data_IF_247019585166
#
_entry.id   IF_247019585166
#
_cell.length_a   1.000
_cell.length_b   1.000
_cell.length_c   1.000
_cell.angle_alpha   90.00
_cell.angle_beta   90.00
_cell.angle_gamma   90.00
#
_symmetry.space_group_name_H-M   'P 1'
#
loop_
_entity.id
_entity.type
_entity.pdbx_description
1 polymer ?
#
# COMPACT_ATOMS: atom_id res chain seq x y z
N UNK A 1 -19.38 3.50 23.44
CA UNK A 1 -19.15 2.99 22.88
C UNK A 1 -19.00 1.42 24.38
N UNK A 2 -19.93 0.20 23.47
CA UNK A 2 -20.07 -0.96 23.83
C UNK A 2 -18.89 -1.30 24.15
N UNK A 3 -18.41 -2.26 25.90
CA UNK A 3 -17.51 -3.16 25.46
C UNK A 3 -17.29 -4.27 25.14
N UNK A 4 -16.59 -4.22 24.09
CA UNK A 4 -16.74 -5.58 22.99
C UNK A 4 -16.17 -6.72 24.48
N UNK A 5 -16.80 -7.89 24.42
CA UNK A 5 -16.33 -8.75 25.14
C UNK A 5 -15.63 -9.76 24.39
N UNK A 6 -14.14 -9.26 24.70
CA UNK A 6 -12.81 -10.05 24.55
C UNK A 6 -12.69 -11.88 24.10
N UNK A 7 -13.82 -12.34 24.72
CA UNK A 7 -14.17 -13.56 25.01
C UNK A 7 -15.62 -14.03 24.38
N UNK A 8 -15.39 -13.73 22.46
CA UNK A 8 -17.17 -14.30 21.77
C UNK A 8 -16.81 -15.66 21.48
N UNK A 9 -17.89 -16.38 20.98
CA UNK A 9 -17.51 -17.84 20.34
C UNK A 9 -17.20 -17.98 19.72
N UNK A 10 -16.68 -17.17 18.83
CA UNK A 10 -15.55 -16.90 17.79
C UNK A 10 -14.06 -17.29 18.29
N UNK A 11 -13.96 -16.29 19.13
CA UNK A 11 -12.55 -16.66 20.09
C UNK A 11 -12.05 -17.60 20.45
N UNK A 12 -13.20 -18.33 21.11
CA UNK A 12 -13.17 -19.58 21.45
C UNK A 12 -12.71 -20.55 20.40
N UNK A 13 -13.62 -20.61 19.65
CA UNK A 13 -13.30 -21.78 18.47
C UNK A 13 -11.90 -21.62 17.72
N UNK A 14 -11.18 -20.52 17.68
CA UNK A 14 -10.10 -20.16 17.05
C UNK A 14 -8.71 -20.80 17.96
N UNK A 15 -9.31 -20.19 19.55
CA UNK A 15 -8.32 -20.70 20.22
C UNK A 15 -8.32 -22.43 20.76
N UNK A 16 -9.33 -23.09 20.73
CA UNK A 16 -9.75 -24.15 20.82
C UNK A 16 -9.00 -25.25 19.41
N UNK A 17 -9.06 -24.49 18.08
CA UNK A 17 -8.15 -25.61 17.05
C UNK A 17 -7.08 -24.96 17.68
N UNK A 18 -6.34 -23.86 17.74
CA UNK A 18 -4.74 -23.87 17.80
C UNK A 18 -4.60 -25.39 19.65
N UNK A 19 -5.61 -25.03 20.28
CA UNK A 19 -5.29 -26.34 21.64
C UNK A 19 -5.25 -27.66 20.86
N UNK A 20 -6.48 -27.53 19.73
CA UNK A 20 -6.72 -29.43 19.40
C UNK A 20 -5.34 -30.00 18.75
N UNK A 21 -4.86 -29.19 17.93
CA UNK A 21 -3.35 -29.22 17.40
C UNK A 21 -2.09 -29.44 18.31
N UNK A 22 -2.20 -28.42 19.37
CA UNK A 22 -0.70 -28.28 20.06
C UNK A 22 -0.86 -29.75 20.89
N UNK A 23 -1.86 -29.95 21.19
CA UNK A 23 -2.11 -31.48 21.90
C UNK A 23 -2.57 -32.69 21.38
N UNK A 24 -2.62 -32.66 20.15
CA UNK A 24 -2.78 -33.96 19.03
C UNK A 24 -1.82 -34.76 18.93
N UNK A 25 -0.11 -34.13 19.17
CA UNK A 25 1.03 -35.19 18.89
C UNK A 25 1.08 -35.45 17.43
N UNK A 26 2.00 -36.24 16.94
CA UNK A 26 2.36 -36.47 15.77
C UNK A 26 1.27 -37.15 14.98
N UNK A 27 1.19 -36.71 13.63
CA UNK A 27 -0.18 -37.30 12.66
C UNK A 27 -0.35 -37.17 11.64
N UNK A 28 -0.60 -37.55 10.22
CA UNK A 28 -0.78 -37.45 9.13
C UNK A 28 0.99 -37.44 8.29
N UNK A 29 2.20 -37.77 8.94
CA UNK A 29 3.41 -37.87 8.67
C UNK A 29 4.00 -36.89 8.76
N UNK A 30 3.30 -36.30 9.94
CA UNK A 30 4.12 -35.11 9.80
C UNK A 30 4.72 -34.89 11.85
N UNK A 31 5.73 -34.27 11.88
CA UNK A 31 6.06 -34.39 13.30
C UNK A 31 5.40 -33.16 14.27
N UNK A 32 5.40 -33.78 15.56
CA UNK A 32 4.37 -32.96 16.30
C UNK A 32 4.95 -31.54 16.67
N UNK A 33 5.63 -31.07 16.02
CA UNK A 33 6.24 -29.50 15.98
C UNK A 33 5.38 -29.20 14.84
N UNK A 34 5.47 -30.00 13.72
CA UNK A 34 4.44 -29.26 12.52
C UNK A 34 3.25 -29.53 12.79
N UNK A 35 2.74 -30.13 13.22
CA UNK A 35 1.15 -30.84 13.50
C UNK A 35 1.04 -28.74 14.35
N UNK A 36 1.82 -28.66 15.42
CA UNK A 36 1.80 -27.62 16.26
C UNK A 36 1.86 -26.27 15.39
N UNK A 37 2.39 -26.08 14.50
CA UNK A 37 2.39 -24.97 13.69
C UNK A 37 1.60 -24.92 12.78
N UNK A 38 0.68 -26.11 12.14
CA UNK A 38 0.26 -26.12 11.44
C UNK A 38 -1.45 -25.60 12.15
N UNK A 39 -1.76 -26.03 13.41
CA UNK A 39 -2.69 -25.35 14.33
C UNK A 39 -2.82 -24.27 14.94
N UNK A 40 -1.22 -23.55 14.59
CA UNK A 40 -1.30 -22.43 15.00
C UNK A 40 -1.41 -20.98 14.01
N UNK A 41 -0.81 -21.67 12.95
CA UNK A 41 -1.73 -21.09 11.11
C UNK A 41 -3.41 -21.48 10.98
N UNK A 42 -3.67 -22.27 10.90
CA UNK A 42 -5.49 -22.45 10.82
C UNK A 42 -6.19 -21.65 11.88
N UNK A 43 -5.62 -22.13 12.88
CA UNK A 43 -6.14 -21.16 14.28
C UNK A 43 -6.37 -19.55 14.38
N UNK A 44 -4.87 -19.28 13.94
CA UNK A 44 -4.79 -17.19 13.46
C UNK A 44 -5.67 -17.23 12.14
N UNK A 45 -5.35 -17.43 11.34
CA UNK A 45 -6.32 -17.67 10.19
C UNK A 45 -7.83 -17.36 10.57
N UNK A 46 -8.61 -18.44 11.03
CA UNK A 46 -9.48 -18.05 11.35
C UNK A 46 -10.08 -16.78 12.41
N UNK A 47 -9.14 -16.99 13.11
CA UNK A 47 -9.28 -15.43 14.01
C UNK A 47 -9.05 -14.39 13.47
N UNK A 48 -8.03 -14.32 12.47
CA UNK A 48 -7.97 -12.92 11.18
C UNK A 48 -9.17 -13.03 10.78
N UNK A 49 -9.91 -13.80 10.27
CA UNK A 49 -11.13 -13.70 9.57
C UNK A 49 -12.38 -13.33 10.28
N UNK A 50 -12.27 -13.36 11.61
CA UNK A 50 -13.70 -13.50 12.35
C UNK A 50 -13.62 -12.31 13.37
N UNK A 51 -12.34 -12.33 13.75
CA UNK A 51 -12.58 -11.75 15.55
C UNK A 51 -11.70 -10.03 14.85
N UNK A 52 -10.30 -10.42 15.10
CA UNK A 52 -9.39 -9.09 14.58
C UNK A 52 -8.03 -9.62 14.51
N UNK A 53 -6.89 -8.72 13.73
CA UNK A 53 -5.71 -9.11 13.16
C UNK A 53 -4.64 -8.88 14.69
N UNK A 54 -4.81 -7.93 14.95
CA UNK A 54 -3.77 -7.35 16.26
C UNK A 54 -3.20 -8.26 16.65
N UNK A 55 -4.62 -8.61 17.96
CA UNK A 55 -4.40 -9.59 19.05
C UNK A 55 -3.84 -11.39 18.71
N UNK A 56 -4.43 -11.45 18.05
CA UNK A 56 -4.46 -12.75 16.94
C UNK A 56 -2.62 -12.98 16.54
N UNK A 57 -2.00 -11.90 15.78
CA UNK A 57 -1.12 -12.06 15.11
C UNK A 57 0.10 -12.06 16.75
N UNK A 58 -0.30 -10.93 17.89
CA UNK A 58 1.20 -11.45 18.82
C UNK A 58 1.00 -12.70 19.21
N UNK A 59 -0.33 -13.57 19.18
CA UNK A 59 -0.30 -14.59 20.05
C UNK A 59 0.19 -15.46 19.14
N UNK A 60 -0.21 -15.51 17.79
CA UNK A 60 1.04 -16.30 16.96
C UNK A 60 2.32 -16.56 16.94
N UNK A 61 2.75 -15.43 17.39
CA UNK A 61 4.56 -15.37 17.47
C UNK A 61 4.80 -15.49 18.73
N UNK A 62 3.64 -15.65 19.75
CA UNK A 62 4.49 -15.96 21.32
C UNK A 62 3.71 -18.01 21.31
N UNK A 63 3.01 -18.00 20.40
CA UNK A 63 3.00 -20.00 20.41
C UNK A 63 4.25 -20.20 19.70
N UNK A 64 4.44 -19.92 18.46
CA UNK A 64 5.33 -20.09 17.33
C UNK A 64 6.87 -20.12 18.47
N UNK A 65 6.95 -19.58 19.15
CA UNK A 65 8.27 -19.38 20.12
C UNK A 65 8.32 -20.32 20.82
N UNK A 66 7.14 -21.13 21.53
CA UNK A 66 7.28 -22.18 22.17
C UNK A 66 7.49 -23.58 21.75
N UNK A 67 7.14 -23.35 20.20
CA UNK A 67 7.40 -25.16 19.13
C UNK A 67 9.15 -25.35 19.85
N UNK A 68 9.18 -26.50 19.93
CA UNK A 68 10.91 -26.70 20.40
C UNK A 68 11.95 -26.64 19.02
N UNK A 69 11.55 -27.06 18.38
CA UNK A 69 12.42 -27.22 16.65
C UNK A 69 12.20 -25.89 15.78
N UNK A 70 11.35 -24.48 16.53
CA UNK A 70 11.71 -23.61 15.93
C UNK A 70 12.65 -22.13 16.91
N UNK A 71 12.08 -22.11 18.25
CA UNK A 71 12.87 -21.76 19.31
C UNK A 71 12.85 -20.03 19.29
N UNK A 72 12.28 -19.49 20.52
CA UNK A 72 12.52 -17.64 20.26
C UNK A 72 13.41 -17.19 19.49
N UNK A 73 14.60 -17.16 19.61
CA UNK A 73 15.34 -16.25 19.10
C UNK A 73 15.10 -16.07 17.19
N UNK A 74 14.74 -17.35 16.69
CA UNK A 74 14.83 -17.91 15.43
C UNK A 74 13.60 -17.09 14.72
N UNK A 75 12.11 -17.24 15.95
CA UNK A 75 10.58 -16.52 15.66
C UNK A 75 10.86 -15.39 15.43
N UNK A 76 11.69 -14.69 16.52
CA UNK A 76 11.93 -13.12 16.56
C UNK A 76 12.49 -12.79 15.68
N UNK A 77 13.83 -13.32 15.14
CA UNK A 77 14.99 -13.21 14.08
C UNK A 77 13.49 -13.09 12.63
N UNK A 78 13.30 -14.31 12.67
CA UNK A 78 12.33 -14.30 11.68
C UNK A 78 11.21 -12.89 10.96
N UNK A 79 10.45 -13.07 12.35
CA UNK A 79 9.23 -12.35 12.12
C UNK A 79 9.63 -10.39 12.66
N UNK A 80 10.60 -10.23 13.37
CA UNK A 80 10.95 -8.60 13.63
C UNK A 80 12.33 -8.30 12.62
N UNK A 81 13.77 -9.25 12.68
CA UNK A 81 14.92 -8.86 12.26
C UNK A 81 14.91 -9.57 10.53
N UNK A 82 14.09 -9.48 9.72
CA UNK A 82 13.88 -9.70 8.59
C UNK A 82 13.94 -8.34 7.62
N UNK A 83 14.52 -8.17 6.73
CA UNK A 83 14.73 -7.21 5.59
C UNK A 83 13.42 -6.73 5.05
N UNK A 84 12.88 -7.37 4.85
CA UNK A 84 10.96 -7.78 4.64
C UNK A 84 10.24 -6.73 5.83
N UNK A 85 10.36 -7.07 7.12
CA UNK A 85 10.10 -6.64 7.85
C UNK A 85 10.72 -4.93 8.13
N UNK A 86 11.68 -5.20 8.51
CA UNK A 86 12.27 -3.37 8.58
C UNK A 86 12.60 -2.48 7.48
N UNK A 87 12.65 -3.32 6.22
CA UNK A 87 11.91 -2.77 4.82
C UNK A 87 10.79 -1.94 4.91
N UNK A 88 9.44 -2.66 5.38
CA UNK A 88 8.16 -2.20 5.51
C UNK A 88 7.80 -1.04 6.56
N UNK A 89 8.61 -1.54 7.93
CA UNK A 89 8.31 -0.75 9.03
C UNK A 89 9.36 1.03 8.17
N UNK A 90 10.25 0.71 8.15
CA UNK A 90 11.02 2.09 7.46
C UNK A 90 10.28 2.54 6.35
N UNK A 91 9.58 2.20 5.28
CA UNK A 91 9.00 3.20 4.84
C UNK A 91 7.79 3.51 4.77
N UNK A 92 6.86 2.73 5.77
CA UNK A 92 5.61 3.27 6.34
C UNK A 92 5.82 4.61 6.94
N UNK A 93 6.90 4.75 8.16
CA UNK A 93 7.18 5.47 8.60
C UNK A 93 7.67 6.86 7.67
N UNK A 94 8.53 6.96 6.71
CA UNK A 94 8.60 7.57 5.58
C UNK A 94 7.31 8.71 5.11
N UNK A 95 6.26 7.41 4.18
CA UNK A 95 5.43 7.45 3.55
C UNK A 95 4.33 8.28 4.26
N UNK A 96 3.94 7.70 5.98
CA UNK A 96 3.33 8.29 6.67
C UNK A 96 3.82 10.05 7.07
N UNK A 97 5.11 10.19 7.32
CA UNK A 97 5.23 11.49 7.24
C UNK A 97 5.28 12.50 5.72
N UNK A 98 5.50 11.84 4.98
CA UNK A 98 4.82 12.62 3.48
C UNK A 98 2.91 12.88 3.74
N UNK A 99 2.38 11.95 4.22
CA UNK A 99 1.27 11.70 3.87
C UNK A 99 0.94 13.21 5.04
N UNK A 100 1.36 13.59 5.95
CA UNK A 100 0.77 15.03 6.65
C UNK A 100 1.30 16.39 5.94
N UNK A 101 1.92 16.11 4.60
CA UNK A 101 2.40 17.15 4.22
C UNK A 101 1.53 18.03 3.68
N UNK A 102 1.24 19.49 3.19
CA UNK A 102 -0.08 19.72 2.64
C UNK A 102 0.51 19.54 0.78
N UNK A 103 1.47 18.88 0.47
CA UNK A 103 1.99 18.78 -1.04
C UNK A 103 0.73 17.68 -1.88
N UNK A 104 0.34 16.60 -0.73
CA UNK A 104 -0.48 15.63 -1.57
C UNK A 104 -1.86 16.64 -1.96
N UNK A 105 -2.12 16.90 -1.09
CA UNK A 105 -3.71 17.50 -1.72
C UNK A 105 -3.31 18.75 -2.81
N UNK A 106 -2.13 19.33 -2.68
CA UNK A 106 -1.69 20.25 -4.08
C UNK A 106 -1.64 19.60 -5.20
N UNK A 107 -0.73 18.35 -5.52
CA UNK A 107 -0.41 17.61 -6.52
C UNK A 107 -2.14 17.33 -6.98
N UNK A 108 -2.75 17.05 -6.18
CA UNK A 108 -4.09 16.36 -6.76
C UNK A 108 -5.19 17.68 -6.89
N UNK A 109 -5.19 19.06 -6.50
CA UNK A 109 -5.77 19.58 -7.09
C UNK A 109 -4.83 20.40 -8.61
N UNK A 110 -3.71 20.76 -8.38
CA UNK A 110 -2.63 20.74 -9.79
C UNK A 110 -3.49 20.21 -11.25
N UNK A 111 -3.54 18.53 -10.77
CA UNK A 111 -3.90 17.76 -11.98
C UNK A 111 -5.56 17.61 -12.26
N UNK A 112 -6.40 18.40 -11.03
CA UNK A 112 -8.00 18.12 -11.24
C UNK A 112 -8.02 19.77 -12.54
N UNK A 113 -7.06 20.98 -12.26
CA UNK A 113 -7.50 22.25 -12.31
C UNK A 113 -6.14 22.30 -13.16
N UNK A 114 -5.51 21.31 -13.88
CA UNK A 114 -4.56 21.64 -15.34
C UNK A 114 -5.77 22.32 -16.63
N UNK A 115 -4.95 22.08 -17.46
CA UNK A 115 -5.44 22.66 -19.07
C UNK A 115 -6.17 21.51 -19.71
N UNK A 116 -5.22 20.34 -19.57
CA UNK A 116 -6.01 18.91 -20.10
C UNK A 116 -6.99 18.57 -19.48
N UNK A 117 -7.34 18.61 -18.17
CA UNK A 117 -8.94 18.32 -17.49
C UNK A 117 -9.61 19.57 -18.02
N UNK A 118 -9.34 20.68 -18.11
CA UNK A 118 -10.44 22.02 -18.27
C UNK A 118 -11.13 21.54 -19.72
N UNK A 119 -10.59 20.94 -20.65
CA UNK A 119 -11.00 20.17 -21.93
C UNK A 119 -12.39 19.39 -22.00
N UNK A 120 -12.73 18.99 -20.92
CA UNK A 120 -14.18 18.37 -20.83
C UNK A 120 -14.00 17.26 -19.65
N UNK A 121 -15.15 16.42 -19.46
CA UNK A 121 -15.37 15.33 -18.23
C UNK A 121 -14.19 14.49 -18.36
N UNK A 122 -14.15 14.04 -19.52
CA UNK A 122 -13.34 12.61 -19.88
C UNK A 122 -12.13 13.24 -19.22
N UNK A 123 -12.10 14.27 -19.52
CA UNK A 123 -10.22 14.52 -19.55
C UNK A 123 -9.83 15.51 -18.27
N UNK A 124 -10.95 15.29 -17.37
CA UNK A 124 -11.40 15.68 -16.19
C UNK A 124 -10.75 14.33 -15.14
N UNK A 125 -11.94 13.19 -15.63
CA UNK A 125 -12.03 12.23 -14.78
C UNK A 125 -10.63 11.56 -15.13
N UNK A 126 -9.58 11.21 -16.46
CA UNK A 126 -8.54 11.19 -16.41
C UNK A 126 -7.23 11.52 -15.73
N UNK A 127 -7.52 12.81 -15.61
CA UNK A 127 -6.51 13.78 -14.88
C UNK A 127 -6.75 12.96 -13.34
N UNK A 128 -8.03 12.85 -12.74
CA UNK A 128 -7.96 12.61 -11.63
C UNK A 128 -7.62 11.70 -11.26
N UNK A 129 -7.87 10.17 -11.93
CA UNK A 129 -7.37 8.99 -11.95
C UNK A 129 -5.97 9.30 -12.35
N UNK A 130 -5.54 9.42 -13.08
CA UNK A 130 -3.77 9.84 -13.63
C UNK A 130 -3.11 10.05 -12.03
N UNK A 131 -3.76 11.56 -11.03
CA UNK A 131 -3.16 11.66 -9.86
C UNK A 131 -3.10 10.51 -8.95
N UNK A 132 -4.09 10.50 -9.24
CA UNK A 132 -4.41 8.86 -7.62
C UNK A 132 -3.49 7.84 -8.05
N UNK A 133 -2.94 7.29 -9.65
CA UNK A 133 -2.20 6.06 -10.22
C UNK A 133 -0.54 6.76 -9.77
N UNK A 134 -0.38 8.18 -9.98
CA UNK A 134 1.44 8.94 -9.68
C UNK A 134 1.50 8.94 -7.86
N UNK A 135 0.14 9.14 -7.15
CA UNK A 135 0.79 9.16 -5.64
C UNK A 135 0.44 7.52 -4.99
N UNK A 136 -0.40 7.08 -5.78
CA UNK A 136 -0.20 5.44 -5.28
C UNK A 136 0.66 4.70 -5.53
N UNK A 137 1.65 5.05 -6.86
CA UNK A 137 2.98 4.47 -6.50
C UNK A 137 3.90 4.29 -5.58
N UNK A 138 3.67 5.61 -4.75
CA UNK A 138 4.15 6.11 -3.55
C UNK A 138 3.50 5.51 -2.08
N UNK A 139 2.02 5.62 -1.96
CA UNK A 139 1.45 5.68 -0.87
C UNK A 139 0.58 4.33 -0.67
N UNK A 140 0.33 4.20 0.76
CA UNK A 140 -0.83 3.16 1.01
C UNK A 140 -2.14 3.49 0.23
N UNK A 141 -2.69 2.26 -0.35
CA UNK A 141 -4.05 2.51 -0.56
C UNK A 141 -5.53 3.27 0.11
N UNK A 142 -4.79 3.10 1.68
CA UNK A 142 -5.43 3.27 2.86
C UNK A 142 -5.22 4.93 2.78
N UNK A 143 -4.16 5.41 3.29
CA UNK A 143 -3.68 6.68 3.38
C UNK A 143 -4.09 7.61 2.02
N UNK A 144 -3.97 7.14 1.02
CA UNK A 144 -4.16 8.12 -0.44
C UNK A 144 -5.57 8.23 -0.38
N UNK A 145 -6.44 7.33 0.02
CA UNK A 145 -7.61 6.95 -0.13
C UNK A 145 -8.75 7.91 0.62
N UNK A 146 -8.32 8.00 2.01
CA UNK A 146 -8.22 9.13 3.19
C UNK A 146 -7.95 10.97 2.93
N UNK A 147 -6.77 10.82 1.88
CA UNK A 147 -6.51 11.88 1.82
C UNK A 147 -7.08 12.56 0.48
N UNK A 148 -7.46 11.85 -0.47
CA UNK A 148 -8.27 12.47 -1.81
C UNK A 148 -9.72 12.82 -1.55
N UNK A 149 -10.76 11.47 -0.34
CA UNK A 149 -11.64 11.63 -0.03
C UNK A 149 -12.04 12.96 -0.36
N UNK A 150 -11.72 13.43 0.77
CA UNK A 150 -12.25 15.33 1.16
C UNK A 150 -11.96 16.14 -0.04
N UNK A 151 -11.75 15.81 -1.23
CA UNK A 151 -10.80 16.81 -2.27
C UNK A 151 -11.97 16.13 -3.27
N UNK A 152 -12.27 14.81 -3.11
CA UNK A 152 -13.63 14.23 -4.23
C UNK A 152 -15.00 15.32 -3.42
N UNK A 153 -15.08 15.38 -2.36
CA UNK A 153 -16.15 15.70 -1.37
C UNK A 153 -16.01 17.09 -2.05
N UNK A 154 -15.13 17.58 -2.30
CA UNK A 154 -15.11 19.29 -2.72
C UNK A 154 -15.56 19.17 -3.83
N UNK A 155 -14.98 18.01 -4.86
CA UNK A 155 -15.64 18.33 -6.02
C UNK A 155 -16.83 17.92 -6.13
N UNK A 156 -17.56 17.23 -5.64
CA UNK A 156 -18.84 16.98 -5.73
C UNK A 156 -20.02 18.22 -5.21
N UNK A 157 -19.95 18.75 -4.24
CA UNK A 157 -20.00 19.85 -3.94
C UNK A 157 -19.89 21.23 -5.06
N UNK A 158 -18.57 21.15 -5.61
CA UNK A 158 -18.56 22.25 -6.91
C UNK A 158 -19.46 22.08 -8.23
N UNK A 159 -19.86 20.23 -8.48
CA UNK A 159 -20.04 20.33 -9.86
C UNK A 159 -21.70 20.04 -9.25
N UNK A 160 -21.89 19.78 -8.44
CA UNK A 160 -23.64 19.56 -7.37
C UNK A 160 -23.63 17.97 -7.95
N UNK A 161 -22.65 17.37 -7.44
CA UNK A 161 -23.02 15.52 -8.23
C UNK A 161 -23.89 15.45 -6.66
N UNK A 162 -24.80 14.76 -7.19
CA UNK A 162 -25.57 13.58 -5.86
C UNK A 162 -24.92 12.31 -5.86
N UNK A 163 -25.65 11.97 -4.55
CA UNK A 163 -25.29 10.63 -4.51
C UNK A 163 -26.03 9.57 -5.13
N UNK A 164 -25.62 8.85 -5.76
CA UNK A 164 -26.41 7.56 -7.09
C UNK A 164 -26.50 8.39 -7.94
N UNK A 165 -25.88 9.02 -8.70
CA UNK A 165 -25.67 9.62 -9.96
C UNK A 165 -24.45 9.19 -10.47
N UNK A 166 -24.13 8.85 -11.63
CA UNK A 166 -23.64 8.14 -12.33
C UNK A 166 -22.12 8.35 -12.46
N UNK A 167 -22.16 9.74 -12.46
CA UNK A 167 -20.63 10.27 -13.01
C UNK A 167 -20.04 10.45 -11.31
N UNK A 168 -20.68 11.08 -10.20
CA UNK A 168 -20.40 10.71 -8.51
C UNK A 168 -19.79 9.32 -8.83
N UNK A 169 -20.47 7.91 -9.02
CA UNK A 169 -20.29 7.18 -8.70
C UNK A 169 -18.92 6.50 -9.39
N UNK A 170 -19.01 6.79 -10.95
CA UNK A 170 -17.34 6.90 -10.80
C UNK A 170 -16.04 7.22 -11.13
N UNK A 171 -16.19 8.65 -10.19
CA UNK A 171 -15.31 9.05 -9.39
C UNK A 171 -15.08 8.19 -7.97
N UNK A 172 -15.60 7.96 -7.66
CA UNK A 172 -16.03 7.36 -6.34
C UNK A 172 -15.41 5.77 -6.36
N UNK A 173 -15.58 5.20 -7.02
CA UNK A 173 -15.44 3.78 -7.54
C UNK A 173 -13.79 4.09 -8.16
N UNK A 174 -13.84 4.77 -8.74
CA UNK A 174 -12.30 5.21 -9.70
C UNK A 174 -10.85 5.59 -8.57
N UNK A 175 -11.64 5.95 -7.80
CA UNK A 175 -10.84 6.34 -6.54
C UNK A 175 -10.21 5.51 -5.66
N UNK A 176 -11.25 4.11 -5.19
CA UNK A 176 -11.01 3.01 -4.90
C UNK A 176 -10.57 2.32 -5.75
N UNK A 177 -10.90 1.58 -6.55
CA UNK A 177 -10.21 0.82 -7.81
C UNK A 177 -8.38 1.31 -7.66
N UNK A 178 -8.38 2.56 -8.47
CA UNK A 178 -7.07 2.77 -8.88
C UNK A 178 -5.91 3.06 -7.76
N UNK A 179 -6.91 3.10 -6.72
CA UNK A 179 -5.67 3.35 -5.19
C UNK A 179 -5.28 1.88 -5.09
N UNK A 180 -6.11 0.54 -5.01
CA UNK A 180 -5.42 -1.01 -4.96
C UNK A 180 -4.92 -0.68 -6.61
N UNK A 181 -5.18 -0.18 -7.52
CA UNK A 181 -4.11 -0.42 -8.78
C UNK A 181 -2.71 0.13 -8.75
N UNK A 182 -2.80 1.25 -8.41
CA UNK A 182 -1.51 1.26 -8.15
C UNK A 182 -0.60 0.78 -6.87
N UNK A 183 -1.34 0.64 -5.87
CA UNK A 183 -0.90 -0.25 -4.72
C UNK A 183 0.48 -1.27 -5.40
N UNK A 184 -0.01 -2.54 -6.75
CA UNK A 184 0.75 -3.43 -7.03
C UNK A 184 1.83 -2.55 -7.95
N UNK A 185 2.01 -1.23 -8.34
CA UNK A 185 2.33 -1.24 -9.68
C UNK A 185 4.02 -0.86 -9.09
N UNK A 186 4.20 -0.51 -7.73
CA UNK A 186 5.55 -0.53 -6.86
C UNK A 186 5.95 -1.64 -5.75
N UNK A 187 7.15 -1.81 -4.99
CA UNK A 187 7.00 -2.48 -4.21
C UNK A 187 6.96 -1.28 -3.07
N UNK A 188 7.29 0.28 -3.34
CA UNK A 188 6.77 0.92 -2.08
C UNK A 188 5.52 1.18 -1.77
N UNK A 189 4.49 1.23 -2.34
CA UNK A 189 3.36 1.46 -1.81
C UNK A 189 2.65 0.85 -1.25
N UNK A 190 3.21 -0.89 -0.98
CA UNK A 190 1.76 -1.60 -0.29
C UNK A 190 2.94 -2.78 0.10
N UNK A 191 2.56 -3.98 0.72
CA UNK A 191 3.13 -4.71 1.67
C UNK A 191 2.69 -5.94 0.55
N UNK A 192 1.94 -6.43 -0.07
CA UNK A 192 2.17 -7.48 -0.49
C UNK A 192 3.03 -7.58 -1.68
N UNK A 193 3.51 -6.85 -2.51
CA UNK A 193 4.36 -6.95 -3.30
C UNK A 193 5.90 -7.67 -2.58
N UNK A 194 6.11 -6.64 -1.68
CA UNK A 194 7.62 -6.88 -0.99
C UNK A 194 7.17 -8.40 -0.11
N UNK A 195 6.18 -8.72 0.73
CA UNK A 195 6.16 -10.26 0.65
C UNK A 195 6.03 -11.04 -0.23
N UNK A 196 5.71 -10.77 -1.46
CA UNK A 196 5.35 -12.44 -2.43
C UNK A 196 7.59 -12.31 -3.04
N UNK A 197 8.21 -10.99 -3.07
CA UNK A 197 9.49 -10.84 -3.50
C UNK A 197 10.05 -11.23 -2.15
N UNK A 198 10.00 -11.03 -1.16
CA UNK A 198 10.79 -11.96 0.39
C UNK A 198 10.39 -13.08 0.37
N UNK A 199 9.21 -13.98 -0.15
CA UNK A 199 8.96 -15.01 -0.40
C UNK A 199 9.39 -15.92 -1.46
N UNK A 200 9.77 -15.26 -2.75
CA UNK A 200 10.46 -15.63 -3.83
C UNK A 200 12.22 -15.61 -3.47
N UNK A 201 12.44 -14.69 -2.89
CA UNK A 201 13.85 -15.39 -2.53
C UNK A 201 13.96 -16.44 -1.80
N UNK A 202 12.98 -16.77 -0.43
CA UNK A 202 13.37 -17.37 0.57
C UNK A 202 13.13 -18.59 -0.18
N UNK A 203 12.68 -19.30 -0.74
CA UNK A 203 11.91 -20.38 -1.64
C UNK A 203 13.38 -20.55 -2.76
N UNK A 204 13.48 -19.71 -3.42
CA UNK A 204 14.30 -19.61 -4.93
C UNK A 204 15.61 -19.59 -4.86
N UNK A 205 16.25 -18.41 -3.51
CA UNK A 205 17.67 -17.91 -3.75
C UNK A 205 17.74 -16.81 -4.91
N UNK A 206 16.57 -16.59 -5.60
CA UNK A 206 16.55 -15.55 -6.55
C UNK A 206 15.93 -14.16 -5.92
N UNK A 207 16.87 -12.94 -5.47
CA UNK A 207 16.60 -11.56 -4.97
C UNK A 207 16.19 -10.85 -6.75
N UNK A 208 14.59 -10.30 -6.51
CA UNK A 208 13.98 -9.35 -7.64
C UNK A 208 14.13 -8.28 -7.00
N UNK A 209 15.20 -7.01 -7.62
CA UNK A 209 15.27 -5.74 -7.18
C UNK A 209 13.94 -5.09 -7.41
N UNK A 210 13.67 -3.83 -6.60
CA UNK A 210 12.67 -2.67 -7.11
C UNK A 210 12.70 -2.11 -8.37
N UNK A 211 13.75 -1.66 -8.87
CA UNK A 211 13.34 -1.49 -10.53
C UNK A 211 13.05 -3.03 -11.49
N UNK A 212 13.40 -3.73 -11.32
CA UNK A 212 13.24 -4.73 -11.71
C UNK A 212 11.77 -5.51 -12.08
N UNK A 213 11.14 -5.16 -10.61
CA UNK A 213 9.55 -5.48 -10.52
C UNK A 213 8.93 -4.13 -11.16
N UNK A 214 9.56 -2.79 -10.78
CA UNK A 214 8.36 -1.58 -11.65
C UNK A 214 8.80 -1.49 -13.21
N UNK A 215 9.61 -2.37 -13.63
CA UNK A 215 9.71 -2.64 -14.66
C UNK A 215 8.67 -3.57 -15.65
N UNK A 216 8.11 -4.49 -15.06
CA UNK A 216 7.43 -5.18 -15.10
C UNK A 216 5.97 -4.64 -14.75
N UNK A 217 5.53 -4.32 -13.42
CA UNK A 217 4.63 -4.24 -13.20
C UNK A 217 4.13 -2.68 -12.88
N UNK A 218 4.68 -1.80 -13.63
CA UNK A 218 4.21 -0.76 -14.20
C UNK A 218 3.33 -0.49 -15.41
N UNK A 219 4.06 -1.13 -16.60
CA UNK A 219 3.34 -1.43 -17.67
C UNK A 219 2.19 -2.13 -17.65
N UNK A 220 1.77 -3.04 -16.56
CA UNK A 220 1.18 -4.46 -16.70
C UNK A 220 0.15 -3.32 -15.96
N UNK A 221 -0.12 -2.24 -14.85
CA UNK A 221 -0.76 -1.71 -14.56
C UNK A 221 -1.20 -0.08 -15.24
N UNK A 222 -0.54 0.17 -16.16
CA UNK A 222 -1.23 1.19 -17.09
C UNK A 222 -2.03 0.48 -17.99
N UNK A 223 -1.32 -0.26 -18.47
CA UNK A 223 -2.71 -1.60 -19.21
C UNK A 223 -3.65 -1.87 -18.52
N UNK A 224 -3.55 -2.17 -17.87
CA UNK A 224 -5.33 -2.64 -17.02
C UNK A 224 -5.86 -1.41 -16.59
N UNK A 225 -4.92 -0.05 -16.35
CA UNK A 225 -6.00 1.13 -16.48
C UNK A 225 -6.33 1.58 -17.55
N UNK A 226 -5.74 1.24 -18.74
CA UNK A 226 -6.52 1.97 -19.97
C UNK A 226 -7.70 1.03 -20.50
N UNK A 227 -7.39 -0.13 -19.75
CA UNK A 227 -8.29 -1.47 -20.51
C UNK A 227 -10.14 -0.86 -19.45
N UNK A 228 -9.51 -0.34 -18.25
CA UNK A 228 -10.74 -0.47 -17.50
C UNK A 228 -11.22 1.45 -17.62
N UNK A 229 -10.43 2.20 -17.78
CA UNK A 229 -11.26 3.61 -18.40
C UNK A 229 -12.10 2.97 -20.14
N UNK A 230 -11.33 2.22 -20.54
CA UNK A 230 -11.88 2.11 -21.93
C UNK A 230 -13.41 1.31 -21.50
N UNK A 231 -13.44 0.45 -20.97
CA UNK A 231 -14.53 -0.38 -20.07
C UNK A 231 -15.69 1.00 -19.64
N UNK A 232 -15.22 1.46 -19.00
CA UNK A 232 -15.97 2.48 -18.13
C UNK A 232 -16.64 3.33 -19.54
N UNK A 233 -15.87 4.21 -20.66
CA UNK A 233 -16.41 4.91 -21.29
C UNK A 233 -17.62 4.08 -22.27
N UNK A 234 -17.23 2.96 -22.55
CA UNK A 234 -18.11 1.70 -23.69
C UNK A 234 -19.37 1.56 -22.95
N UNK A 235 -19.17 0.94 -22.27
CA UNK A 235 -19.86 -0.05 -21.32
C UNK A 235 -20.99 1.10 -20.32
N UNK A 236 -20.10 1.54 -19.12
CA UNK A 236 -21.25 2.48 -18.09
C UNK A 236 -21.59 3.41 -18.50
N UNK A 237 -20.91 4.69 -19.25
CA UNK A 237 -21.53 5.28 -20.14
C UNK A 237 -21.76 6.61 -19.00
N UNK A 238 -21.18 7.35 -18.32
CA UNK A 238 -21.47 7.97 -16.81
C UNK A 238 -22.43 9.19 -17.85
N UNK A 239 -23.54 9.57 -17.30
CA UNK A 239 -23.53 11.28 -17.19
C UNK A 239 -23.00 11.84 -16.87
N UNK A 240 -22.41 12.90 -17.53
CA UNK A 240 -21.60 13.57 -17.56
C UNK A 240 -22.22 15.22 -17.42
N UNK A 241 -23.37 15.79 -17.44
CA UNK A 241 -24.13 16.94 -17.64
C UNK A 241 -23.61 17.64 -17.06
N UNK A 242 -23.26 17.24 -15.58
CA UNK A 242 -23.09 18.54 -14.95
C UNK A 242 -21.58 19.07 -14.85
N UNK A 243 -20.77 18.48 -15.71
CA UNK A 243 -19.23 18.70 -15.31
C UNK A 243 -19.11 20.79 -15.61
N UNK A 244 -18.64 21.15 -14.83
CA UNK A 244 -17.75 22.21 -15.01
C UNK A 244 -16.42 22.17 -15.25
N UNK A 245 -15.81 23.54 -15.34
CA UNK A 245 -14.25 23.82 -15.36
C UNK A 245 -14.20 23.86 -13.86
N UNK A 246 -12.97 23.12 -13.39
CA UNK A 246 -12.57 23.77 -11.93
C UNK A 246 -11.16 24.47 -12.46
N UNK A 247 -11.46 25.33 -11.41
CA UNK A 247 -10.24 26.43 -11.38
C UNK A 247 -9.32 26.04 -10.26
N UNK A 248 -8.27 26.93 -10.23
CA UNK A 248 -7.44 27.00 -8.81
C UNK A 248 -8.20 27.54 -7.66
N UNK A 249 -8.91 28.58 -7.63
CA UNK A 249 -9.65 29.61 -7.16
C UNK A 249 -10.83 28.60 -6.15
N UNK A 250 -11.88 27.48 -6.89
CA UNK A 250 -12.28 26.64 -6.71
C UNK A 250 -11.66 26.16 -5.45
N UNK A 251 -10.53 25.90 -5.13
CA UNK A 251 -9.49 25.59 -4.11
C UNK A 251 -8.35 26.03 -3.41
N UNK A 252 -9.01 27.71 -2.77
CA UNK A 252 -8.08 28.32 -2.91
C UNK A 252 -7.48 27.89 -1.57
N UNK A 253 -8.46 27.30 -0.61
CA UNK A 253 -7.33 26.82 0.95
C UNK A 253 -6.43 25.81 0.72
N UNK A 254 -6.92 25.23 -0.34
CA UNK A 254 -5.32 24.11 -0.55
C UNK A 254 -3.93 25.30 -1.00
N UNK A 255 -3.85 26.39 -1.48
CA UNK A 255 -2.86 27.01 -1.64
C UNK A 255 -2.70 28.26 -0.68
N UNK A 256 -3.97 28.56 0.23
CA UNK A 256 -3.64 29.55 0.81
C UNK A 256 -2.52 29.70 2.13
N UNK A 257 -1.67 28.38 2.22
CA UNK A 257 -0.25 28.42 3.02
C UNK A 257 0.93 28.62 1.84
N UNK A 258 1.85 28.77 2.12
CA UNK A 258 3.27 28.59 1.57
C UNK A 258 3.55 27.09 2.22
N UNK A 259 4.54 26.21 1.85
CA UNK A 259 4.51 25.02 1.99
C UNK A 259 6.31 25.46 3.34
N UNK A 260 5.47 24.94 4.79
CA UNK A 260 7.01 25.05 5.66
C UNK A 260 8.52 24.25 5.54
N UNK A 261 9.12 25.10 5.81
CA UNK A 261 10.71 24.46 5.72
C UNK A 261 10.75 23.09 6.15
N UNK A 262 9.99 22.68 7.25
CA UNK A 262 9.46 21.16 7.54
C UNK A 262 9.05 20.59 6.28
N UNK A 263 7.47 20.55 5.56
CA UNK A 263 7.50 19.87 4.51
C UNK A 263 8.40 19.77 3.54
N UNK A 264 9.05 21.17 2.89
CA UNK A 264 10.44 21.20 2.12
C UNK A 264 11.21 20.10 2.18
N UNK A 265 12.11 19.73 3.88
CA UNK A 265 12.71 18.47 4.20
C UNK A 265 12.27 17.47 4.02
N UNK A 266 11.07 17.04 4.23
CA UNK A 266 10.30 15.68 4.19
C UNK A 266 10.32 15.25 2.60
N UNK A 267 9.65 16.29 1.90
CA UNK A 267 9.54 15.82 0.45
C UNK A 267 10.98 15.64 -0.29
N UNK A 268 11.69 16.58 0.23
CA UNK A 268 13.47 16.39 -0.26
C UNK A 268 14.15 14.78 0.11
N UNK A 269 13.86 14.64 1.17
CA UNK A 269 14.20 13.59 2.10
C UNK A 269 13.26 12.35 1.51
N UNK A 270 12.14 12.49 1.24
CA UNK A 270 11.63 11.53 0.28
C UNK A 270 11.93 10.77 -1.13
N UNK A 271 11.85 11.93 -2.03
CA UNK A 271 12.39 11.81 -2.84
C UNK A 271 14.02 11.80 -3.19
N UNK A 272 14.65 11.49 -2.20
CA UNK A 272 16.25 11.03 -2.57
C UNK A 272 16.37 9.63 -1.83
N UNK A 273 15.09 9.42 -0.86
CA UNK A 273 14.76 7.84 -0.63
C UNK A 273 14.38 6.72 -2.19
N UNK A 274 13.55 7.38 -2.46
CA UNK A 274 12.77 7.44 -3.74
C UNK A 274 14.31 7.12 -4.88
N UNK A 275 14.57 7.77 -5.05
CA UNK A 275 15.71 8.02 -6.10
C UNK A 275 17.33 6.57 -5.84
N UNK A 276 17.29 6.52 -4.33
CA UNK A 276 17.82 5.76 -3.92
C UNK A 276 17.35 4.14 -3.84
N UNK A 277 16.48 3.92 -4.42
CA UNK A 277 15.83 2.55 -4.67
C UNK A 277 16.06 2.26 -5.61
N UNK A 278 15.34 3.16 -6.96
CA UNK A 278 15.27 2.97 -8.21
C UNK A 278 16.37 3.22 -9.26
N UNK A 279 17.47 4.09 -8.51
CA UNK A 279 18.30 3.98 -9.51
C UNK A 279 19.59 3.54 -9.65
N UNK A 280 20.11 2.88 -8.51
CA UNK A 280 21.20 1.71 -8.51
C UNK A 280 21.12 0.91 -9.04
N UNK A 281 20.34 0.22 -9.47
CA UNK A 281 20.40 -0.84 -10.88
C UNK A 281 20.32 -0.17 -12.18
N UNK A 282 19.63 0.71 -13.15
CA UNK A 282 20.19 1.09 -14.03
C UNK A 282 20.84 2.42 -14.22
N UNK A 283 21.46 2.68 -12.83
CA UNK A 283 23.53 3.15 -12.87
C UNK A 283 24.46 2.41 -12.92
N UNK A 284 24.09 0.95 -12.27
CA UNK A 284 24.97 0.20 -12.10
C UNK A 284 24.83 -0.78 -13.96
N UNK A 285 23.53 -0.79 -14.82
CA UNK A 285 23.78 -1.22 -15.77
C UNK A 285 24.56 -0.40 -17.38
N UNK A 286 24.63 1.22 -16.48
CA UNK A 286 25.21 1.91 -17.42
C UNK A 286 26.43 2.25 -17.05
N UNK A 287 26.83 2.08 -15.96
CA UNK A 287 28.44 2.18 -15.21
C UNK A 287 28.48 1.11 -14.33
N UNK A 288 29.23 -0.27 -14.89
CA UNK A 288 29.58 -0.92 -13.72
C UNK A 288 30.45 -1.18 -12.62
N UNK A 289 31.42 -0.02 -12.83
CA UNK A 289 32.06 0.12 -11.92
C UNK A 289 31.79 1.25 -10.95
N UNK A 290 30.97 1.75 -10.58
CA UNK A 290 30.24 2.62 -10.01
C UNK A 290 30.77 2.34 -8.27
N UNK A 291 31.56 3.89 -8.21
CA UNK A 291 32.53 3.91 -6.50
C UNK A 291 31.20 3.32 -5.58
N UNK A 292 30.40 3.59 -5.32
CA UNK A 292 29.14 3.63 -4.62
C UNK A 292 27.86 2.77 -5.08
N UNK A 293 28.00 1.73 -4.31
CA UNK A 293 26.39 0.96 -4.63
C UNK A 293 25.94 0.22 -3.79
N UNK A 294 24.58 1.52 -3.53
CA UNK A 294 23.36 1.39 -2.05
C UNK A 294 23.00 0.21 -2.03
N UNK A 295 22.82 -0.60 -3.56
CA UNK A 295 22.07 -1.92 -3.96
C UNK A 295 22.89 -2.59 -3.07
N UNK A 296 23.85 -2.92 -1.75
CA UNK A 296 24.77 -3.61 -1.25
C UNK A 296 24.35 -3.52 0.29
N UNK A 297 23.76 -2.12 0.62
CA UNK A 297 23.18 -2.66 1.57
C UNK A 297 21.49 -2.90 2.58
N UNK A 298 21.14 -3.44 0.94
CA UNK A 298 19.79 -3.90 0.98
C UNK A 298 18.50 -3.00 1.39
N UNK A 299 16.81 -3.07 0.97
CA UNK A 299 16.23 -2.29 0.50
C UNK A 299 15.61 -1.67 1.67
N UNK A 300 16.00 -1.92 2.79
CA UNK A 300 15.73 -1.49 4.15
C UNK A 300 16.15 -0.02 4.20
N UNK A 301 17.55 -0.50 3.79
CA UNK A 301 18.88 0.61 4.01
C UNK A 301 17.99 2.53 3.91
N UNK A 302 17.71 3.06 2.29
CA UNK A 302 17.39 4.39 2.41
C UNK A 302 16.12 4.74 2.96
N UNK A 303 15.19 4.23 3.59
CA UNK A 303 13.96 4.31 4.37
C UNK A 303 14.40 4.57 5.68
N UNK A 304 15.65 3.34 6.49
CA UNK A 304 16.30 4.04 7.32
C UNK A 304 17.01 5.09 8.01
N UNK A 305 17.65 5.46 6.52
CA UNK A 305 18.35 6.84 7.06
C UNK A 305 17.40 8.02 6.78
N UNK A 306 16.30 8.06 6.21
CA UNK A 306 15.46 8.85 5.46
C UNK A 306 14.27 8.98 7.31
N UNK A 307 14.65 8.10 8.28
CA UNK A 307 13.31 8.05 8.87
C UNK A 307 13.98 9.21 10.58
#
# INVERSE_FOLDING_TARGET
>A
MGKKKIIDGKTLVGLAIIAVFWFSGSWGGMSGDAVKVAGIFIGTLFLWLTVDISWPSMLSIALLSLVPSLGPENVFASSFGNSTFLFLMFTFIVTYTLSQTSMIKRIAVLFVTNRFAQRGPWSFTLSFFAVILLLGLFMSPTILFFLLLPILEEIFSLLDLQKGESFAELLMVGLVAFTCLAAGMTPIAHVYPVIALGILESLTNISVGNFAYIEFALPAGLLIFGVVILLWKLLFKPDMTKFKQLTRDDFAETFAHKLTRREKWVITIFVIIVAAWILPEPLKSLWPNIPFDLSKYGNAFPPLVGT
#
